data_IF_534444928223
#
_entry.id   IF_534444928223
#
_cell.length_a   1.000
_cell.length_b   1.000
_cell.length_c   1.000
_cell.angle_alpha   90.00
_cell.angle_beta   90.00
_cell.angle_gamma   90.00
#
_symmetry.space_group_name_H-M   'P 1'
#
loop_
_entity.id
_entity.type
_entity.pdbx_description
1 polymer ?
#
# COMPACT_ATOMS: atom_id res chain seq x y z
N UNK A 1 9.65 -32.02 -5.90
CA UNK A 1 8.69 -31.64 -5.13
C UNK A 1 8.20 -30.71 -4.02
N UNK A 2 9.43 -30.04 -3.49
CA UNK A 2 9.68 -28.59 -3.06
C UNK A 2 9.22 -27.26 -3.49
N UNK A 3 8.97 -27.25 -5.33
CA UNK A 3 8.63 -26.04 -5.61
C UNK A 3 7.04 -25.81 -6.12
N UNK A 4 6.37 -27.13 -5.80
CA UNK A 4 4.94 -27.09 -5.54
C UNK A 4 4.29 -26.83 -4.48
N UNK A 5 4.83 -26.61 -3.05
CA UNK A 5 4.45 -26.49 -2.21
C UNK A 5 4.18 -25.04 -1.93
N UNK A 6 5.66 -24.12 -2.23
CA UNK A 6 5.69 -22.41 -1.94
C UNK A 6 4.50 -21.82 -2.66
N UNK A 7 4.45 -22.78 -4.13
CA UNK A 7 2.92 -21.86 -4.59
C UNK A 7 1.24 -21.97 -3.98
N UNK A 8 1.40 -22.90 -3.36
CA UNK A 8 -0.10 -23.43 -3.03
C UNK A 8 -0.30 -22.56 -1.77
N UNK A 9 1.09 -21.93 -1.12
CA UNK A 9 1.02 -21.44 0.27
C UNK A 9 0.69 -20.11 -0.24
N UNK A 10 0.84 -19.19 -1.24
CA UNK A 10 0.34 -17.93 -1.64
C UNK A 10 -1.32 -18.11 -1.89
N UNK A 11 -2.07 -19.04 -2.74
CA UNK A 11 -2.99 -19.12 -3.14
C UNK A 11 -4.17 -18.76 -2.10
N UNK A 12 -4.73 -17.96 -1.81
CA UNK A 12 -6.22 -17.45 -0.82
C UNK A 12 -7.23 -18.02 -1.15
N UNK A 13 -8.03 -18.86 -0.24
CA UNK A 13 -9.80 -19.37 -0.79
C UNK A 13 -10.01 -17.82 -0.71
N UNK A 14 -11.21 -17.90 -1.76
CA UNK A 14 -12.19 -17.04 -1.94
C UNK A 14 -13.31 -17.50 -0.76
N UNK A 15 -14.06 -17.10 -0.17
CA UNK A 15 -15.08 -16.91 1.03
C UNK A 15 -16.20 -16.45 0.48
N UNK A 16 -17.62 -16.57 0.59
CA UNK A 16 -18.71 -15.70 0.82
C UNK A 16 -19.34 -15.56 1.89
N UNK A 17 -19.65 -14.26 2.45
CA UNK A 17 -20.70 -14.00 3.85
C UNK A 17 -21.34 -12.64 4.08
N UNK A 18 -22.51 -13.09 4.81
CA UNK A 18 -23.58 -12.02 4.86
C UNK A 18 -23.22 -11.71 6.40
N UNK A 19 -22.96 -10.19 5.78
CA UNK A 19 -22.90 -8.76 6.91
C UNK A 19 -23.82 -8.06 7.03
N UNK A 20 -24.62 -7.94 8.05
CA UNK A 20 -25.70 -6.59 8.56
C UNK A 20 -26.62 -6.91 6.54
N UNK A 21 -27.51 -8.02 6.40
CA UNK A 21 -27.75 -8.23 5.09
C UNK A 21 -27.40 -7.93 3.56
N UNK A 22 -25.74 -7.72 4.27
CA UNK A 22 -25.10 -7.84 2.70
C UNK A 22 -24.46 -8.94 1.99
N UNK A 23 -24.31 -9.18 1.11
CA UNK A 23 -23.35 -10.10 0.64
C UNK A 23 -21.77 -10.12 0.16
N UNK A 24 -21.12 -11.08 1.39
CA UNK A 24 -19.57 -9.77 0.61
C UNK A 24 -18.96 -11.25 0.10
N UNK A 25 -17.91 -10.89 -0.55
CA UNK A 25 -17.06 -11.92 -1.18
C UNK A 25 -15.33 -11.32 -0.76
N UNK A 26 -14.82 -12.32 0.05
CA UNK A 26 -13.26 -11.91 0.83
C UNK A 26 -12.53 -13.33 0.65
N UNK A 27 -11.17 -13.01 0.66
CA UNK A 27 -9.99 -14.13 0.19
C UNK A 27 -9.60 -14.20 1.71
N UNK A 28 -9.34 -15.42 2.31
CA UNK A 28 -8.29 -15.81 2.87
C UNK A 28 -6.87 -16.09 2.76
N UNK A 29 -6.22 -15.47 3.36
CA UNK A 29 -4.73 -16.47 3.13
C UNK A 29 -3.81 -16.32 4.13
N UNK A 30 -3.06 -17.64 4.51
CA UNK A 30 -2.57 -17.95 5.57
C UNK A 30 -0.86 -16.90 4.95
N UNK A 31 -0.27 -16.78 6.02
CA UNK A 31 1.49 -15.84 5.92
C UNK A 31 1.85 -16.41 6.99
N UNK A 32 3.23 -17.41 6.93
CA UNK A 32 4.06 -17.65 7.77
C UNK A 32 4.84 -17.09 9.15
N UNK A 33 4.70 -15.80 8.49
CA UNK A 33 5.51 -14.47 9.55
C UNK A 33 4.59 -14.00 9.99
N UNK A 34 2.88 -13.98 9.62
CA UNK A 34 1.97 -13.17 10.34
C UNK A 34 1.87 -13.55 11.64
N UNK A 35 2.34 -12.54 12.54
CA UNK A 35 1.82 -12.94 14.33
C UNK A 35 0.49 -12.75 14.47
N UNK A 36 -0.46 -11.67 13.60
CA UNK A 36 -1.86 -11.51 13.92
C UNK A 36 -2.74 -11.70 13.00
N UNK A 37 -4.12 -11.58 12.93
CA UNK A 37 -4.82 -11.35 11.88
C UNK A 37 -4.82 -10.14 11.12
N UNK A 38 -4.83 -10.20 9.92
CA UNK A 38 -5.18 -8.65 9.40
C UNK A 38 -6.13 -8.48 8.14
N UNK A 39 -6.78 -7.18 8.35
CA UNK A 39 -7.62 -7.39 7.23
C UNK A 39 -7.35 -6.46 6.76
N UNK A 40 -7.24 -6.77 5.21
CA UNK A 40 -7.15 -5.57 4.22
C UNK A 40 -8.14 -5.50 3.37
N UNK A 41 -8.73 -4.00 2.83
CA UNK A 41 -9.79 -3.76 1.91
C UNK A 41 -9.20 -3.15 1.09
N UNK A 42 -9.08 -3.11 -0.20
CA UNK A 42 -8.49 -2.63 -1.58
C UNK A 42 -9.32 -1.73 -1.77
N UNK A 43 -8.74 -1.03 -3.33
CA UNK A 43 -9.63 0.36 -3.64
C UNK A 43 -10.60 -0.20 -4.87
N UNK A 44 -10.45 -1.44 -5.38
CA UNK A 44 -10.79 -2.40 -6.34
C UNK A 44 -11.67 -3.16 -5.69
N UNK A 45 -12.03 -2.99 -4.59
CA UNK A 45 -13.16 -3.43 -3.23
C UNK A 45 -13.31 -4.80 -2.76
N UNK A 46 -11.60 -5.30 -3.12
CA UNK A 46 -11.59 -6.53 -2.38
C UNK A 46 -11.11 -6.33 -1.39
N UNK A 47 -12.14 -7.54 -0.19
CA UNK A 47 -11.70 -7.60 1.10
C UNK A 47 -10.39 -8.90 1.38
N UNK A 48 -9.32 -8.43 2.36
CA UNK A 48 -8.43 -9.51 2.51
C UNK A 48 -8.15 -9.93 3.70
N UNK A 49 -8.50 -11.06 4.40
CA UNK A 49 -7.94 -11.59 5.68
C UNK A 49 -6.75 -12.58 5.75
N UNK A 50 -5.77 -11.73 6.79
CA UNK A 50 -4.55 -12.66 6.64
C UNK A 50 -4.74 -13.42 7.94
N UNK A 51 -4.20 -14.67 8.27
CA UNK A 51 -4.20 -15.19 9.03
C UNK A 51 -2.97 -15.98 9.18
N UNK A 52 -2.31 -15.75 10.54
CA UNK A 52 -1.05 -16.70 11.23
C UNK A 52 -0.87 -17.98 10.47
N UNK A 53 0.28 -18.74 10.75
CA UNK A 53 -0.30 -20.05 9.41
C UNK A 53 -0.81 -20.80 10.46
N UNK A 54 -0.48 -21.17 11.89
CA UNK A 54 -1.29 -21.79 12.86
C UNK A 54 -2.94 -21.55 12.88
N UNK A 55 -3.49 -20.75 12.78
CA UNK A 55 -5.03 -20.31 12.95
C UNK A 55 -5.46 -21.05 11.86
N UNK A 56 -7.06 -21.45 12.48
CA UNK A 56 -8.02 -22.24 10.97
C UNK A 56 -8.38 -21.09 10.42
N UNK A 57 -8.97 -21.12 9.37
CA UNK A 57 -9.64 -20.48 8.44
C UNK A 57 -11.36 -19.89 9.10
N UNK A 58 -12.14 -20.19 9.77
CA UNK A 58 -12.96 -20.38 11.04
C UNK A 58 -12.87 -19.01 10.88
N UNK A 59 -11.57 -18.77 11.62
CA UNK A 59 -10.90 -17.46 12.77
C UNK A 59 -11.29 -16.07 11.73
N UNK A 60 -11.54 -16.17 10.57
CA UNK A 60 -11.05 -15.31 9.47
C UNK A 60 -12.99 -14.78 9.86
N UNK A 61 -13.70 -15.70 9.69
CA UNK A 61 -15.46 -15.63 8.93
C UNK A 61 -15.74 -14.49 10.77
N UNK A 62 -14.92 -14.83 12.11
CA UNK A 62 -15.53 -14.77 13.25
C UNK A 62 -14.43 -13.13 13.00
N UNK A 63 -13.68 -12.49 12.89
CA UNK A 63 -12.86 -11.77 12.69
C UNK A 63 -13.84 -10.43 11.99
N UNK A 64 -14.12 -11.03 10.25
CA UNK A 64 -15.15 -10.10 10.08
C UNK A 64 -16.41 -9.65 10.46
N UNK A 65 -17.38 -10.96 10.95
CA UNK A 65 -18.30 -10.51 11.89
C UNK A 65 -18.38 -9.86 12.51
N UNK A 66 -17.32 -9.52 13.25
CA UNK A 66 -16.99 -8.67 14.40
C UNK A 66 -16.65 -7.51 14.11
N UNK A 67 -15.62 -7.16 12.84
CA UNK A 67 -15.82 -5.77 12.49
C UNK A 67 -16.48 -5.58 11.43
N UNK A 68 -18.03 -5.97 11.05
CA UNK A 68 -19.27 -5.95 10.11
C UNK A 68 -19.27 -4.32 9.58
N UNK A 69 -19.87 -3.34 10.66
CA UNK A 69 -19.89 -1.87 10.20
C UNK A 69 -18.76 -1.55 9.36
N UNK A 70 -17.69 -1.48 10.42
CA UNK A 70 -16.26 -1.09 9.25
C UNK A 70 -15.76 -1.84 8.05
N UNK A 71 -16.14 -3.01 8.26
CA UNK A 71 -15.96 -3.55 6.67
C UNK A 71 -16.36 -2.95 5.78
N UNK A 72 -18.12 -2.82 5.57
CA UNK A 72 -19.11 -2.37 5.15
C UNK A 72 -18.58 -0.96 4.31
N UNK A 73 -18.80 -0.14 5.67
CA UNK A 73 -18.48 1.40 5.67
C UNK A 73 -16.81 1.35 4.61
N UNK A 74 -15.77 0.81 4.43
CA UNK A 74 -14.69 0.71 4.33
C UNK A 74 -15.28 0.13 2.94
N UNK A 75 -15.69 -0.71 2.63
CA UNK A 75 -15.87 -1.29 1.12
C UNK A 75 -16.75 -0.21 0.51
N UNK A 76 -17.86 0.13 0.88
CA UNK A 76 -18.40 1.72 0.24
C UNK A 76 -17.80 2.33 -0.02
N UNK A 77 -16.35 3.40 0.82
CA UNK A 77 -15.87 4.22 0.46
C UNK A 77 -14.51 3.79 -0.10
N UNK A 78 -14.44 2.35 -0.44
CA UNK A 78 -12.95 2.41 -1.71
C UNK A 78 -13.98 1.95 -2.83
N UNK A 79 -15.20 1.45 -2.87
CA UNK A 79 -15.64 1.11 -4.59
C UNK A 79 -16.04 2.93 -4.65
N UNK A 80 -16.30 3.64 -3.89
CA UNK A 80 -16.53 5.04 -4.34
C UNK A 80 -15.46 5.75 -4.98
N UNK A 81 -14.29 5.56 -4.62
CA UNK A 81 -12.97 5.80 -4.53
C UNK A 81 -12.29 5.24 -5.88
N UNK A 82 -12.66 3.62 -5.75
CA UNK A 82 -11.64 2.78 -6.80
C UNK A 82 -12.45 2.93 -7.87
N UNK A 83 -13.61 3.27 -8.34
CA UNK A 83 -13.79 4.15 -9.33
C UNK A 83 -13.22 4.93 -10.21
N UNK A 84 -13.06 5.92 -9.77
CA UNK A 84 -11.80 6.89 -10.20
C UNK A 84 -10.35 6.89 -9.68
N UNK A 85 -10.20 5.95 -8.78
CA UNK A 85 -8.87 5.40 -8.33
C UNK A 85 -7.92 5.11 -9.34
N UNK A 86 -6.28 5.80 -9.18
CA UNK A 86 -5.27 5.43 -10.37
C UNK A 86 -5.17 3.89 -9.83
N UNK A 87 -5.19 3.50 -8.30
CA UNK A 87 -4.80 1.88 -8.27
C UNK A 87 -5.75 1.09 -8.65
N UNK A 88 -7.35 1.39 -9.39
CA UNK A 88 -7.94 0.17 -9.92
C UNK A 88 -7.43 -0.61 -11.12
N UNK A 89 -6.55 0.22 -11.70
CA UNK A 89 -6.16 -0.19 -12.96
C UNK A 89 -4.82 -0.93 -12.62
N UNK A 90 -4.66 -1.63 -12.52
CA UNK A 90 -3.78 -2.87 -12.92
C UNK A 90 -2.93 -3.62 -14.40
N UNK A 91 -3.10 -2.58 -15.10
CA UNK A 91 -2.18 -2.92 -16.38
C UNK A 91 -0.56 -3.01 -16.23
N UNK A 92 -0.24 -4.63 -16.60
CA UNK A 92 1.21 -4.52 -16.75
C UNK A 92 1.86 -4.48 -17.61
N UNK A 93 0.62 -3.95 -19.21
CA UNK A 93 2.10 -3.94 -19.91
C UNK A 93 1.91 -2.32 -20.05
N UNK A 94 0.99 -1.53 -19.16
CA UNK A 94 1.59 -0.09 -18.92
C UNK A 94 2.80 0.23 -17.94
N UNK A 95 2.57 -0.75 -16.67
CA UNK A 95 3.77 -0.77 -15.93
C UNK A 95 5.36 -1.20 -16.62
N UNK A 96 5.16 -1.82 -17.79
CA UNK A 96 5.92 -2.43 -18.55
C UNK A 96 6.93 -0.82 -18.72
N UNK A 97 5.77 -0.79 -19.82
CA UNK A 97 5.92 0.97 -20.46
C UNK A 97 7.13 1.99 -19.87
N UNK A 98 6.27 2.86 -18.21
CA UNK A 98 6.13 3.44 -17.68
C UNK A 98 7.00 3.31 -16.51
N UNK A 99 7.70 2.33 -15.92
CA UNK A 99 8.35 1.77 -15.28
C UNK A 99 9.81 2.03 -15.17
N UNK A 100 10.36 2.96 -16.61
CA UNK A 100 12.05 3.61 -16.81
C UNK A 100 11.58 5.12 -16.07
N UNK A 101 10.37 5.35 -17.16
CA UNK A 101 10.28 6.96 -16.77
C UNK A 101 10.10 7.10 -14.99
N UNK A 102 9.31 6.66 -14.70
CA UNK A 102 9.23 6.40 -13.52
C UNK A 102 10.17 6.42 -12.37
N UNK A 103 11.80 5.48 -12.83
CA UNK A 103 12.59 5.25 -12.28
C UNK A 103 13.05 6.88 -12.19
N UNK A 104 13.54 7.27 -13.89
CA UNK A 104 14.38 8.44 -13.80
C UNK A 104 13.68 9.70 -13.30
N UNK A 105 12.47 10.07 -13.39
CA UNK A 105 11.62 11.21 -12.15
C UNK A 105 11.69 10.59 -11.24
N UNK A 106 11.77 9.81 -10.33
CA UNK A 106 12.22 9.18 -8.38
C UNK A 106 13.52 9.23 -8.41
N UNK A 107 14.18 9.04 -9.08
CA UNK A 107 15.73 9.37 -8.73
C UNK A 107 16.27 10.57 -8.88
N UNK A 108 16.11 11.27 -10.09
CA UNK A 108 15.83 12.71 -9.97
C UNK A 108 15.12 13.81 -8.81
N UNK A 109 14.04 13.31 -8.42
CA UNK A 109 13.68 14.13 -7.57
C UNK A 109 14.37 13.46 -6.03
N UNK A 110 14.35 12.25 -5.51
CA UNK A 110 15.17 11.57 -4.63
C UNK A 110 16.66 12.53 -4.60
N UNK A 111 17.27 12.78 -5.16
CA UNK A 111 18.17 13.28 -5.38
C UNK A 111 18.18 14.85 -5.08
N UNK A 112 17.49 15.80 -5.56
CA UNK A 112 17.17 17.12 -5.25
C UNK A 112 16.54 17.06 -3.73
N UNK A 113 15.76 16.20 -3.31
CA UNK A 113 15.65 16.33 -1.96
C UNK A 113 16.95 15.42 -0.72
N UNK A 114 17.21 14.66 -1.40
CA UNK A 114 18.64 14.54 -0.33
C UNK A 114 19.34 14.83 0.00
N UNK A 115 19.58 16.33 -0.73
CA UNK A 115 20.48 17.31 -0.61
C UNK A 115 20.12 18.02 0.35
N UNK A 116 19.12 18.22 0.91
CA UNK A 116 18.27 18.62 2.32
C UNK A 116 18.59 17.76 3.55
N UNK A 117 18.33 16.28 3.50
CA UNK A 117 18.62 15.16 3.80
C UNK A 117 19.86 14.49 4.40
N UNK A 118 20.61 14.09 3.53
CA UNK A 118 21.95 13.74 3.57
C UNK A 118 21.39 12.18 3.84
N UNK A 119 20.17 11.85 3.66
CA UNK A 119 20.14 10.50 3.83
C UNK A 119 21.07 9.12 2.96
N UNK A 120 21.16 7.94 3.93
CA UNK A 120 21.66 6.66 2.99
C UNK A 120 20.83 5.80 2.64
N UNK A 121 20.54 5.63 1.25
CA UNK A 121 19.62 4.33 1.06
C UNK A 121 20.22 3.39 -0.13
N UNK A 122 19.92 2.19 0.56
CA UNK A 122 20.52 0.94 -0.19
C UNK A 122 19.82 0.74 -1.77
N UNK A 123 18.73 1.36 -2.23
CA UNK A 123 18.20 0.90 -3.81
C UNK A 123 17.25 1.69 -3.51
N UNK A 124 16.56 1.63 -4.76
CA UNK A 124 15.37 2.12 -4.96
C UNK A 124 14.65 1.00 -6.52
N UNK A 125 13.64 1.05 -6.33
CA UNK A 125 13.10 0.22 -7.03
C UNK A 125 11.48 0.60 -7.56
N UNK A 126 10.91 0.51 -8.86
CA UNK A 126 9.78 0.92 -9.11
C UNK A 126 8.64 -0.35 -8.94
N UNK A 127 7.70 -0.17 -8.57
CA UNK A 127 6.83 -1.55 -8.71
C UNK A 127 5.27 -1.55 -9.07
N UNK A 128 4.90 -2.38 -9.48
CA UNK A 128 3.46 -2.39 -9.78
C UNK A 128 2.04 -2.68 -8.30
N UNK A 129 2.35 -1.41 -7.55
CA UNK A 129 1.92 -2.15 -6.23
C UNK A 129 0.33 -1.53 -6.09
N UNK A 130 -0.24 -2.83 -5.65
CA UNK A 130 -2.02 -2.33 -5.56
C UNK A 130 -2.22 -1.63 -4.44
N UNK A 131 -1.72 -1.05 -3.33
CA UNK A 131 -2.35 -0.25 -2.13
C UNK A 131 -1.51 0.91 -1.57
N UNK A 132 -0.39 0.84 -2.09
CA UNK A 132 0.67 1.81 -1.57
C UNK A 132 1.11 2.93 -2.55
N UNK A 133 1.64 4.25 -2.84
CA UNK A 133 2.43 4.77 -3.98
C UNK A 133 3.90 4.15 -3.53
N UNK A 134 4.13 4.13 -1.92
CA UNK A 134 5.66 4.26 -1.82
C UNK A 134 5.59 3.21 -0.52
N UNK A 135 7.13 2.82 -0.10
CA UNK A 135 7.43 2.26 1.02
C UNK A 135 9.05 2.16 1.39
N UNK A 136 9.62 2.74 2.58
CA UNK A 136 10.68 2.55 2.78
C UNK A 136 10.69 1.01 3.64
N UNK A 137 11.80 0.24 3.61
CA UNK A 137 12.12 -1.18 4.60
C UNK A 137 13.29 -0.54 5.19
N UNK A 138 13.42 -1.29 6.85
CA UNK A 138 14.14 -1.45 7.84
C UNK A 138 15.80 -1.75 7.16
N UNK A 139 16.00 -2.07 6.12
CA UNK A 139 17.32 -2.42 5.28
C UNK A 139 17.87 -1.05 4.26
N UNK A 140 16.36 0.06 4.35
CA UNK A 140 16.94 1.35 4.04
C UNK A 140 16.53 1.28 2.14
N UNK A 141 15.73 0.10 2.13
CA UNK A 141 15.53 -0.28 0.49
C UNK A 141 13.77 0.79 0.31
N UNK A 142 13.63 1.51 -0.84
CA UNK A 142 13.10 2.58 -0.75
C UNK A 142 11.72 2.03 -2.17
N UNK A 143 11.03 1.73 -2.38
CA UNK A 143 9.78 1.44 -3.11
C UNK A 143 8.94 2.44 -3.83
N UNK A 144 8.55 2.47 -5.12
CA UNK A 144 7.80 3.53 -5.37
C UNK A 144 6.76 3.51 -6.40
N UNK A 145 5.83 3.19 -6.84
CA UNK A 145 4.98 2.72 -7.57
C UNK A 145 4.97 3.43 -8.63
N UNK A 146 5.27 2.65 -10.01
CA UNK A 146 4.99 3.61 -11.36
C UNK A 146 4.17 4.32 -11.61
N UNK A 147 2.86 4.32 -11.27
CA UNK A 147 1.79 5.49 -11.28
C UNK A 147 1.83 6.81 -10.48
N UNK A 148 2.83 7.37 -9.73
CA UNK A 148 3.56 8.29 -9.09
C UNK A 148 3.89 9.33 -10.45
N UNK A 149 4.06 8.73 -11.35
CA UNK A 149 3.93 9.58 -12.74
C UNK A 149 2.87 9.97 -13.39
N UNK A 150 1.62 9.42 -12.71
CA UNK A 150 0.45 10.09 -12.93
C UNK A 150 -0.45 11.08 -12.07
N UNK A 151 0.67 11.26 -11.18
CA UNK A 151 -0.03 12.33 -10.10
C UNK A 151 0.77 13.44 -10.66
N UNK A 152 0.36 14.88 -9.73
CA UNK A 152 0.64 16.58 -10.00
C UNK A 152 1.64 16.15 -9.31
N UNK A 153 2.76 17.02 -9.52
CA UNK A 153 4.23 16.61 -9.38
C UNK A 153 4.61 17.05 -7.66
N UNK A 154 3.71 17.74 -7.18
CA UNK A 154 3.63 18.33 -6.04
C UNK A 154 3.57 16.65 -5.23
N UNK A 155 2.09 15.79 -5.35
CA UNK A 155 1.68 15.21 -5.02
C UNK A 155 3.12 14.02 -4.65
N UNK A 156 3.51 13.52 -5.88
CA UNK A 156 4.82 12.33 -6.32
C UNK A 156 6.07 13.09 -5.57
N UNK A 157 6.38 14.34 -4.83
CA UNK A 157 7.30 15.27 -4.18
C UNK A 157 7.03 14.92 -3.06
N UNK A 158 5.65 14.98 -2.65
CA UNK A 158 5.44 14.39 -1.56
C UNK A 158 5.81 13.03 -1.03
N UNK A 159 4.95 12.18 -1.44
CA UNK A 159 5.38 10.77 -1.72
C UNK A 159 7.16 10.26 -1.59
N UNK A 160 7.90 10.92 -2.60
CA UNK A 160 9.05 10.59 -2.29
C UNK A 160 9.64 10.99 -1.05
N UNK A 161 9.33 12.35 -0.83
CA UNK A 161 9.90 12.57 0.75
C UNK A 161 9.34 12.02 2.23
N UNK A 162 8.24 11.46 2.14
CA UNK A 162 7.83 10.94 2.72
C UNK A 162 8.60 9.35 3.25
N UNK A 163 8.78 8.88 1.70
CA UNK A 163 9.59 7.16 2.11
C UNK A 163 10.64 7.68 2.42
N UNK A 164 11.22 8.82 1.81
CA UNK A 164 12.68 9.15 1.87
C UNK A 164 13.18 9.67 4.01
N UNK A 165 12.04 10.28 4.44
CA UNK A 165 12.10 10.41 5.86
C UNK A 165 11.84 9.56 6.24
N UNK A 166 10.96 8.31 6.41
CA UNK A 166 11.14 7.02 6.61
C UNK A 166 12.74 6.25 7.03
N UNK A 167 13.85 6.56 6.14
CA UNK A 167 14.94 5.98 7.00
C UNK A 167 15.64 6.40 7.96
N UNK A 168 15.19 7.57 8.29
CA UNK A 168 15.70 8.48 9.47
C UNK A 168 14.09 7.88 10.75
N UNK A 169 12.79 8.02 10.38
CA UNK A 169 12.15 7.67 11.73
C UNK A 169 11.34 6.70 11.07
N UNK A 170 10.96 5.54 11.20
CA UNK A 170 10.05 4.61 10.96
C UNK A 170 8.17 4.79 11.75
N UNK A 171 8.36 5.72 11.99
CA UNK A 171 7.14 6.24 12.96
C UNK A 171 6.49 7.45 12.52
N UNK A 172 5.21 7.33 12.11
CA UNK A 172 4.69 9.02 11.65
C UNK A 172 4.14 9.79 13.09
N UNK A 173 5.60 9.53 13.82
CA UNK A 173 5.57 10.43 15.16
C UNK A 173 5.98 11.99 14.69
N UNK A 174 5.43 12.70 15.45
CA UNK A 174 5.82 14.31 15.61
C UNK A 174 6.92 14.50 14.88
N UNK A 175 8.53 13.79 15.42
CA UNK A 175 9.46 13.78 14.90
C UNK A 175 9.74 13.43 13.08
N UNK A 176 8.92 12.55 12.78
CA UNK A 176 8.22 12.23 10.96
C UNK A 176 8.26 13.44 10.44
N UNK A 177 6.98 14.27 10.65
CA UNK A 177 5.91 14.92 10.42
C UNK A 177 6.83 16.45 10.20
N UNK A 178 8.05 16.96 11.12
CA UNK A 178 8.66 17.86 11.45
C UNK A 178 9.71 17.52 9.95
N UNK A 179 10.33 16.43 9.97
CA UNK A 179 11.22 15.94 8.62
C UNK A 179 10.54 16.34 7.51
N UNK A 180 9.38 15.65 7.73
CA UNK A 180 8.27 15.93 5.53
C UNK A 180 8.10 17.35 5.70
N UNK A 181 8.11 18.15 6.93
CA UNK A 181 7.43 19.39 7.11
C UNK A 181 9.15 20.40 6.70
N UNK A 182 9.89 20.00 6.70
CA UNK A 182 11.13 20.56 6.28
C UNK A 182 11.13 21.47 4.38
N UNK A 183 11.09 20.34 3.69
CA UNK A 183 11.03 20.22 2.02
C UNK A 183 9.28 20.26 1.52
N UNK A 184 8.17 20.12 2.47
CA UNK A 184 6.76 20.14 1.65
C UNK A 184 5.99 20.60 3.33
N UNK A 185 5.79 21.52 3.08
CA UNK A 185 5.61 22.12 4.50
C UNK A 185 3.79 22.33 4.49
N UNK A 186 3.22 21.93 3.54
CA UNK A 186 1.78 21.55 2.77
C UNK A 186 0.95 20.39 2.93
N UNK A 187 1.97 19.25 3.12
CA UNK A 187 2.02 18.18 3.09
C UNK A 187 0.51 17.40 3.80
N UNK A 188 -0.15 18.30 5.37
CA UNK A 188 -1.23 18.02 5.12
C UNK A 188 -2.37 18.02 4.22
N UNK A 189 -2.30 18.99 3.34
CA UNK A 189 -3.18 19.61 2.08
C UNK A 189 -2.96 18.44 1.18
N UNK A 190 -2.02 18.17 0.95
CA UNK A 190 -1.84 16.98 0.08
C UNK A 190 -1.92 15.15 0.18
N UNK A 191 -1.38 14.94 1.94
CA UNK A 191 -2.65 14.26 2.26
C UNK A 191 -4.01 14.07 2.34
N UNK A 192 -4.38 14.91 2.34
CA UNK A 192 -5.80 15.25 2.28
C UNK A 192 -6.38 14.51 0.66
N UNK A 193 -5.80 15.01 -0.24
CA UNK A 193 -6.21 15.23 -1.22
C UNK A 193 -5.25 13.40 -1.91
N UNK A 194 -4.43 13.12 -1.29
CA UNK A 194 -4.00 11.84 -1.56
C UNK A 194 -5.05 10.56 -1.28
N UNK A 195 -5.99 10.64 -0.40
CA UNK A 195 -6.96 10.19 0.25
C UNK A 195 -8.07 9.70 -0.47
N UNK A 196 -7.74 10.49 -1.85
CA UNK A 196 -9.37 10.73 -2.48
C UNK A 196 -9.04 10.17 -4.29
N UNK A 197 -7.84 9.87 -4.62
CA UNK A 197 -7.39 9.34 -5.61
C UNK A 197 -6.80 8.51 -5.40
#
# INVERSE_FOLDING_TARGET
MEILSHKIEEMGITKKITLNSEKIEYTVRKHRTAKRLKLAIYCDGNCVVTLPWRMGFWSADDFIKKNATWVLEKMKAMKKIGRNSLFARHDHVEYLKLKEHAREMVAKRLEKFNEVYGFKYKGVAIRNQKTRWGSCSSKGNLNFNYKILLLPQRHADYIIVHELCHLKEFNHSKRFWNLVAQTIPEYEKIVEQLRIL
#
